data_IF_218679307704
#
_entry.id   IF_218679307704
#
_cell.length_a   1.000
_cell.length_b   1.000
_cell.length_c   1.000
_cell.angle_alpha   90.00
_cell.angle_beta   90.00
_cell.angle_gamma   90.00
#
_symmetry.space_group_name_H-M   'P 1'
#
loop_
_entity.id
_entity.type
_entity.pdbx_description
1 polymer ?
#
# COMPACT_ATOMS: atom_id res chain seq x y z
N UNK A 1 22.04 15.77 64.48
CA UNK A 1 22.99 16.34 64.54
C UNK A 1 22.16 17.98 64.11
N UNK A 2 21.83 19.18 64.65
CA UNK A 2 20.85 20.58 64.23
C UNK A 2 22.12 20.93 63.32
N UNK A 3 21.70 21.97 62.67
CA UNK A 3 21.89 23.59 62.22
C UNK A 3 21.10 23.94 61.02
N UNK A 4 20.12 24.59 61.42
CA UNK A 4 19.79 26.39 61.60
C UNK A 4 20.38 27.20 60.16
N UNK A 5 19.09 27.38 59.96
CA UNK A 5 18.91 28.63 58.96
C UNK A 5 19.51 29.93 59.62
N UNK A 6 19.47 31.22 58.87
CA UNK A 6 19.76 32.59 59.01
C UNK A 6 18.44 33.24 58.09
N UNK A 7 18.23 34.12 58.87
CA UNK A 7 16.99 35.35 59.37
C UNK A 7 17.21 36.49 58.12
N UNK A 8 16.00 36.82 58.03
CA UNK A 8 16.07 38.36 56.72
C UNK A 8 16.13 39.21 57.12
N UNK A 9 16.97 39.99 56.52
CA UNK A 9 16.94 41.75 56.77
C UNK A 9 16.04 42.06 55.79
N UNK A 10 15.06 42.96 56.04
CA UNK A 10 14.59 44.24 55.29
C UNK A 10 15.10 45.31 55.46
N UNK A 11 14.91 46.31 54.00
CA UNK A 11 14.79 47.50 54.03
C UNK A 11 14.02 48.53 54.42
N UNK A 12 14.34 49.70 54.90
CA UNK A 12 13.03 50.81 55.71
C UNK A 12 13.34 51.71 53.90
N UNK A 13 12.19 52.60 54.57
CA UNK A 13 11.71 53.62 53.42
C UNK A 13 12.63 55.01 53.13
N UNK A 14 12.27 54.98 51.87
CA UNK A 14 12.84 56.62 51.22
C UNK A 14 11.97 57.59 50.55
N UNK A 15 12.32 58.44 51.15
CA UNK A 15 11.46 59.46 51.26
C UNK A 15 10.41 60.13 49.94
N UNK A 16 9.29 60.74 49.56
CA UNK A 16 8.94 61.27 48.99
C UNK A 16 9.27 62.45 48.72
N UNK A 17 9.69 63.16 47.47
CA UNK A 17 9.64 64.56 47.86
C UNK A 17 8.18 64.80 46.70
N UNK A 18 7.41 65.63 47.46
CA UNK A 18 6.42 66.99 46.76
C UNK A 18 7.03 68.27 45.91
N UNK A 19 6.43 67.78 44.58
CA UNK A 19 6.27 68.77 43.47
C UNK A 19 5.35 69.74 43.45
N UNK A 20 4.59 70.96 43.82
CA UNK A 20 3.70 71.86 43.65
C UNK A 20 3.83 72.53 42.44
N UNK A 21 3.08 72.11 41.41
CA UNK A 21 2.67 73.20 39.98
C UNK A 21 1.36 72.91 39.94
N UNK A 22 1.09 74.54 40.27
CA UNK A 22 0.16 75.23 39.72
C UNK A 22 -0.12 75.42 38.26
N UNK A 23 -1.30 75.08 37.83
CA UNK A 23 -1.29 75.56 36.68
C UNK A 23 -2.71 75.06 35.84
N UNK A 24 -3.75 75.77 35.05
CA UNK A 24 -5.14 75.54 35.05
C UNK A 24 -4.89 75.33 33.45
N UNK A 25 -3.94 74.49 32.62
CA UNK A 25 -3.23 74.73 31.09
C UNK A 25 -3.16 72.86 30.84
N UNK A 26 -3.39 72.59 32.28
CA UNK A 26 -3.26 70.85 31.76
C UNK A 26 -4.04 69.52 31.51
N UNK A 27 -5.61 69.84 31.52
CA UNK A 27 -6.48 69.11 31.18
C UNK A 27 -6.99 69.01 29.94
N UNK A 28 -6.97 70.03 29.64
CA UNK A 28 -6.93 69.79 28.07
C UNK A 28 -6.23 69.62 27.05
N UNK A 29 -5.21 69.51 27.13
CA UNK A 29 -3.85 68.79 26.26
C UNK A 29 -3.89 67.51 26.41
N UNK A 30 -4.28 67.00 27.65
CA UNK A 30 -4.09 65.36 27.83
C UNK A 30 -5.58 64.71 27.53
N UNK A 31 -6.79 66.07 27.41
CA UNK A 31 -7.84 64.94 26.78
C UNK A 31 -7.87 65.35 25.36
N UNK A 32 -7.09 66.10 24.82
CA UNK A 32 -6.58 65.95 23.29
C UNK A 32 -5.46 64.82 22.97
N UNK A 33 -4.55 64.39 23.92
CA UNK A 33 -3.21 63.86 23.48
C UNK A 33 -4.25 62.01 23.92
N UNK A 34 -4.94 61.97 24.85
CA UNK A 34 -5.98 60.82 25.34
C UNK A 34 -6.95 60.41 24.32
N UNK A 35 -7.73 61.38 23.70
CA UNK A 35 -8.69 61.45 22.58
C UNK A 35 -7.75 60.85 20.69
N UNK A 36 -6.12 61.13 20.86
CA UNK A 36 -6.05 61.20 19.92
C UNK A 36 -5.15 59.89 19.89
N UNK A 37 -5.05 59.36 21.16
CA UNK A 37 -4.39 57.97 21.53
C UNK A 37 -5.73 56.58 21.33
N UNK A 38 -6.42 57.24 21.48
CA UNK A 38 -8.02 56.18 22.10
C UNK A 38 -8.56 55.90 20.36
N UNK A 39 -8.17 57.16 19.48
CA UNK A 39 -8.80 57.00 17.98
C UNK A 39 -7.16 56.17 17.32
N UNK A 40 -6.12 56.05 17.63
CA UNK A 40 -5.32 56.09 16.97
C UNK A 40 -4.72 54.98 17.45
N UNK A 41 -5.52 54.28 18.48
CA UNK A 41 -5.83 52.47 18.86
C UNK A 41 -6.94 51.85 18.56
N UNK A 42 -8.05 52.63 18.32
CA UNK A 42 -9.37 52.03 17.91
C UNK A 42 -9.10 51.63 16.37
N UNK A 43 -8.52 52.90 15.45
CA UNK A 43 -7.99 52.51 14.16
C UNK A 43 -6.79 51.61 13.69
N UNK A 44 -5.84 51.41 14.52
CA UNK A 44 -4.66 50.68 14.36
C UNK A 44 -5.42 48.65 14.86
N UNK A 45 -6.33 48.63 15.72
CA UNK A 45 -7.12 47.92 16.10
C UNK A 45 -7.70 47.58 15.20
N UNK A 46 -8.91 48.23 14.82
CA UNK A 46 -9.47 47.71 13.60
C UNK A 46 -8.54 47.53 12.05
N UNK A 47 -7.40 48.33 11.80
CA UNK A 47 -6.87 48.02 10.65
C UNK A 47 -6.27 46.67 10.82
N UNK A 48 -5.68 46.36 12.31
CA UNK A 48 -5.23 44.94 12.54
C UNK A 48 -6.41 43.71 12.22
N UNK A 49 -7.48 44.15 13.02
CA UNK A 49 -8.95 43.26 13.34
C UNK A 49 -9.51 43.13 11.21
N UNK A 50 -8.85 43.86 10.50
CA UNK A 50 -9.45 44.10 9.05
C UNK A 50 -8.12 42.87 8.26
N UNK A 51 -7.09 43.29 8.95
CA UNK A 51 -5.79 42.87 8.61
C UNK A 51 -5.99 40.67 8.80
N UNK A 52 -6.66 40.72 10.33
CA UNK A 52 -6.59 39.01 10.48
C UNK A 52 -8.08 39.17 10.03
N UNK A 53 -8.98 39.46 9.65
CA UNK A 53 -10.16 38.97 8.95
C UNK A 53 -9.76 38.70 7.51
N UNK A 54 -9.06 39.40 6.57
CA UNK A 54 -8.07 38.92 5.52
C UNK A 54 -7.32 37.80 5.76
N UNK A 55 -7.01 37.48 6.59
CA UNK A 55 -5.74 36.72 6.78
C UNK A 55 -6.92 34.97 7.34
N UNK A 56 -7.53 35.52 8.43
CA UNK A 56 -8.41 34.25 8.66
C UNK A 56 -9.32 34.12 7.11
N UNK A 57 -9.85 34.81 6.50
CA UNK A 57 -10.50 34.77 5.02
C UNK A 57 -10.02 34.30 4.02
N UNK A 58 -8.33 34.39 3.84
CA UNK A 58 -7.30 33.35 3.01
C UNK A 58 -6.70 32.38 3.80
N UNK A 59 -7.34 32.03 4.99
CA UNK A 59 -6.77 30.83 5.72
C UNK A 59 -7.89 29.64 5.74
N UNK A 60 -8.96 29.78 5.45
CA UNK A 60 -9.58 28.14 5.28
C UNK A 60 -9.51 27.70 4.54
N UNK A 61 -8.24 26.98 4.01
CA UNK A 61 -7.60 25.74 4.02
C UNK A 61 -7.44 25.34 5.82
N UNK A 62 -8.53 24.97 6.40
CA UNK A 62 -8.83 23.97 7.16
C UNK A 62 -8.38 23.13 6.62
N UNK A 63 -7.32 21.88 6.73
CA UNK A 63 -6.84 20.90 6.53
C UNK A 63 -7.92 19.83 6.64
N UNK A 64 -8.96 19.74 5.36
CA UNK A 64 -9.63 18.55 5.04
C UNK A 64 -9.27 17.61 5.45
N UNK A 65 -9.74 17.21 7.00
CA UNK A 65 -9.03 15.72 7.47
C UNK A 65 -9.99 14.87 7.13
N UNK A 66 -9.35 13.74 5.80
CA UNK A 66 -9.51 13.29 5.00
C UNK A 66 -10.37 12.20 5.65
N UNK A 67 -11.44 11.64 5.65
CA UNK A 67 -12.18 10.27 6.19
C UNK A 67 -11.80 9.02 5.84
N UNK A 68 -10.61 9.12 4.22
CA UNK A 68 -10.25 8.10 4.25
C UNK A 68 -9.18 7.48 4.34
N UNK A 69 -9.25 5.94 3.98
CA UNK A 69 -8.04 5.09 4.76
C UNK A 69 -6.89 5.72 5.19
N UNK A 70 -5.96 5.67 6.41
CA UNK A 70 -4.80 6.49 6.15
C UNK A 70 -4.66 7.90 6.29
N UNK A 71 -5.88 8.24 6.29
CA UNK A 71 -5.96 10.19 6.18
C UNK A 71 -5.95 10.60 5.31
N UNK A 72 -6.29 9.48 3.32
CA UNK A 72 -5.91 10.12 2.10
C UNK A 72 -7.45 9.72 1.68
N UNK A 73 -8.15 10.61 0.82
CA UNK A 73 -9.27 10.48 -0.09
C UNK A 73 -8.46 9.29 -1.06
N UNK A 74 -9.70 8.05 -1.55
CA UNK A 74 -9.64 7.15 -2.44
C UNK A 74 -9.25 8.16 -3.54
N UNK A 75 -8.56 7.13 -4.78
CA UNK A 75 -8.40 8.06 -6.17
C UNK A 75 -9.34 6.87 -6.83
N UNK A 76 -10.14 7.57 -7.96
CA UNK A 76 -10.85 5.68 -8.65
C UNK A 76 -10.13 6.78 -10.23
N UNK A 77 -9.57 5.63 -11.06
CA UNK A 77 -9.30 6.18 -12.14
C UNK A 77 -10.31 5.48 -12.99
N UNK A 78 -11.02 6.27 -13.95
CA UNK A 78 -11.98 5.58 -14.91
C UNK A 78 -11.68 5.74 -16.49
N UNK A 79 -12.39 4.56 -17.48
CA UNK A 79 -12.44 4.69 -18.76
C UNK A 79 -13.10 5.85 -18.73
N UNK A 80 -12.14 6.38 -20.40
CA UNK A 80 -12.21 7.83 -21.00
C UNK A 80 -13.16 7.25 -21.92
N UNK A 81 -13.13 5.97 -22.89
CA UNK A 81 -13.93 5.33 -23.89
C UNK A 81 -14.87 4.77 -23.61
N UNK A 82 -15.87 4.79 -24.35
CA UNK A 82 -17.46 3.50 -23.98
C UNK A 82 -17.02 2.51 -23.87
N UNK A 83 -17.02 1.35 -23.36
CA UNK A 83 -17.05 -0.13 -23.34
C UNK A 83 -17.69 -0.63 -24.61
N UNK A 84 -16.90 -1.74 -25.42
CA UNK A 84 -17.72 -2.01 -26.23
C UNK A 84 -18.29 -3.80 -25.89
N UNK A 85 -19.55 -3.51 -25.72
CA UNK A 85 -20.39 -4.53 -25.53
C UNK A 85 -20.24 -6.21 -26.02
N UNK A 86 -19.16 -6.01 -26.96
CA UNK A 86 -18.48 -7.39 -27.59
C UNK A 86 -17.54 -8.12 -26.81
N UNK A 87 -16.48 -7.46 -25.81
CA UNK A 87 -15.60 -7.98 -25.27
C UNK A 87 -15.33 -7.44 -23.82
N UNK A 88 -15.04 -8.40 -22.74
CA UNK A 88 -15.11 -7.78 -21.52
C UNK A 88 -13.97 -6.70 -21.76
N UNK A 89 -14.15 -5.79 -20.89
CA UNK A 89 -13.41 -4.13 -20.46
C UNK A 89 -13.38 -4.14 -19.37
N UNK A 90 -11.83 -3.36 -18.61
CA UNK A 90 -11.90 -2.89 -17.55
C UNK A 90 -12.78 -1.36 -17.48
N UNK A 91 -13.44 -0.47 -16.77
CA UNK A 91 -14.45 0.52 -16.45
C UNK A 91 -13.65 1.16 -15.26
N UNK A 92 -12.98 0.51 -14.55
CA UNK A 92 -12.46 1.46 -13.30
C UNK A 92 -11.62 0.81 -12.60
N UNK A 93 -10.55 1.64 -11.68
CA UNK A 93 -9.54 1.44 -10.50
C UNK A 93 -9.62 2.35 -9.50
N UNK A 94 -10.15 1.88 -8.32
CA UNK A 94 -9.85 2.42 -7.15
C UNK A 94 -9.04 2.15 -6.15
N UNK A 95 -8.31 3.21 -6.34
CA UNK A 95 -6.71 3.14 -5.27
C UNK A 95 -7.08 3.78 -3.68
N UNK A 96 -6.19 3.31 -2.84
CA UNK A 96 -5.88 3.63 -1.45
C UNK A 96 -4.63 4.54 -1.34
N UNK A 97 -4.43 5.57 -1.48
CA UNK A 97 -3.22 6.12 -1.29
C UNK A 97 -2.92 6.03 0.10
N UNK A 98 -3.51 6.31 1.03
CA UNK A 98 -3.54 6.19 2.70
C UNK A 98 -2.97 5.15 2.83
N UNK A 99 -2.95 4.05 2.15
CA UNK A 99 -2.81 2.88 2.62
C UNK A 99 -1.57 1.75 1.75
N UNK A 100 -0.68 1.96 1.36
CA UNK A 100 0.15 1.75 0.48
C UNK A 100 -0.26 1.72 -0.58
N UNK A 101 -1.37 2.59 -1.68
CA UNK A 101 -1.28 2.90 -2.39
C UNK A 101 -2.53 1.32 -3.11
N UNK A 102 -2.82 0.44 -1.90
CA UNK A 102 -3.43 -0.92 -2.14
C UNK A 102 -4.66 -0.22 -3.83
N UNK A 103 -4.19 -1.16 -3.87
CA UNK A 103 -5.79 -1.38 -5.48
C UNK A 103 -6.87 -1.93 -4.89
N UNK A 104 -7.58 -1.35 -4.32
CA UNK A 104 -8.78 -1.42 -3.39
C UNK A 104 -9.64 -2.83 -4.27
N UNK A 105 -10.32 -1.94 -5.64
CA UNK A 105 -10.91 -2.65 -6.59
C UNK A 105 -10.62 -2.37 -8.35
N UNK A 106 -10.93 -3.69 -8.66
CA UNK A 106 -11.26 -2.96 -10.32
C UNK A 106 -12.89 -3.45 -10.95
N UNK A 107 -13.21 -3.13 -11.77
CA UNK A 107 -14.45 -3.33 -12.39
C UNK A 107 -14.24 -2.81 -13.49
N UNK A 108 -14.72 -4.44 -14.28
CA UNK A 108 -14.87 -4.32 -15.46
C UNK A 108 -16.65 -4.59 -16.42
N UNK A 109 -16.89 -3.67 -17.67
CA UNK A 109 -18.00 -4.19 -18.01
C UNK A 109 -17.90 -6.12 -18.81
N UNK A 110 -19.10 -6.33 -18.24
CA UNK A 110 -18.92 -8.07 -19.18
C UNK A 110 -20.15 -7.78 -19.84
N UNK A 111 -20.00 -8.37 -21.07
CA UNK A 111 -20.80 -8.63 -21.90
C UNK A 111 -21.98 -9.61 -21.37
N UNK A 112 -23.61 -8.79 -21.81
CA UNK A 112 -24.50 -9.37 -20.76
C UNK A 112 -24.67 -9.66 -19.80
N UNK A 113 -23.55 -8.96 -18.82
CA UNK A 113 -23.73 -8.74 -17.35
C UNK A 113 -24.10 -7.41 -17.12
N UNK A 114 -23.10 -6.43 -17.66
CA UNK A 114 -23.07 -4.43 -17.06
C UNK A 114 -21.79 -4.99 -16.19
N UNK A 115 -21.64 -4.25 -14.91
CA UNK A 115 -20.30 -3.99 -14.53
C UNK A 115 -19.98 -4.94 -13.45
N UNK A 116 -19.05 -5.59 -13.34
CA UNK A 116 -18.96 -6.40 -12.68
C UNK A 116 -17.27 -6.31 -11.29
N UNK A 117 -17.78 -6.32 -10.15
CA UNK A 117 -16.34 -6.56 -9.14
C UNK A 117 -15.47 -7.33 -9.63
N UNK A 118 -14.20 -7.25 -9.84
CA UNK A 118 -12.98 -8.28 -9.93
C UNK A 118 -12.34 -8.37 -8.57
N UNK A 119 -11.83 -7.56 -7.71
CA UNK A 119 -11.07 -7.85 -6.78
C UNK A 119 -12.32 -8.19 -5.41
N UNK A 120 -12.17 -8.80 -4.67
CA UNK A 120 -12.79 -9.20 -3.20
C UNK A 120 -12.94 -8.31 -2.35
N UNK A 121 -13.46 -7.04 -2.36
CA UNK A 121 -13.18 -6.00 -1.34
C UNK A 121 -14.48 -5.29 -1.24
N UNK A 122 -14.99 -4.87 0.21
CA UNK A 122 -16.11 -4.07 0.50
C UNK A 122 -16.56 -2.82 -0.30
N UNK A 123 -17.29 -2.40 -0.35
CA UNK A 123 -17.56 -0.79 -0.70
C UNK A 123 -16.37 -0.45 -0.21
N UNK A 124 -16.21 0.49 -1.04
CA UNK A 124 -15.08 1.57 -0.87
C UNK A 124 -15.34 2.27 0.35
N UNK A 125 -16.69 2.82 0.71
CA UNK A 125 -17.26 3.90 1.58
C UNK A 125 -16.63 2.94 2.91
N UNK A 126 -16.52 1.66 3.19
CA UNK A 126 -16.42 1.10 4.26
C UNK A 126 -14.71 0.70 4.40
N UNK A 127 -13.89 1.46 3.72
CA UNK A 127 -12.41 0.91 4.06
C UNK A 127 -11.99 1.67 4.82
N UNK A 128 -12.09 3.17 5.54
CA UNK A 128 -12.05 3.24 6.79
C UNK A 128 -12.25 2.79 7.66
N UNK A 129 -13.03 2.18 8.03
CA UNK A 129 -13.95 1.44 8.82
C UNK A 129 -13.10 -0.09 9.09
N UNK A 130 -12.88 -0.90 7.98
CA UNK A 130 -12.23 -1.53 8.02
C UNK A 130 -10.29 -1.73 7.95
N UNK A 131 -10.01 -0.65 7.76
CA UNK A 131 -8.71 0.01 7.87
C UNK A 131 -8.57 0.82 8.51
N UNK A 132 -8.63 0.64 9.99
CA UNK A 132 -8.44 1.87 10.95
C UNK A 132 -7.16 2.03 11.01
N UNK A 133 -5.84 1.47 10.59
CA UNK A 133 -4.66 2.03 11.12
C UNK A 133 -4.14 1.79 12.57
N UNK A 134 -5.10 1.46 13.36
CA UNK A 134 -4.72 1.68 14.97
C UNK A 134 -5.19 0.11 15.16
N UNK A 135 -4.59 0.09 16.50
CA UNK A 135 -4.71 -1.52 17.27
C UNK A 135 -3.58 -2.34 16.39
N UNK A 136 -4.77 -3.66 16.19
CA UNK A 136 -4.28 -4.55 15.25
C UNK A 136 -3.77 -4.30 13.85
N UNK A 137 -4.25 -3.54 13.26
CA UNK A 137 -4.13 -2.69 12.18
C UNK A 137 -2.61 -1.80 11.79
N UNK A 138 -2.04 -1.42 13.30
CA UNK A 138 -1.39 -0.20 13.39
C UNK A 138 0.09 -0.18 12.56
N UNK A 139 0.17 -1.46 11.86
CA UNK A 139 0.98 -1.46 10.86
C UNK A 139 0.59 -1.68 9.27
N UNK A 140 -0.62 -1.27 9.23
CA UNK A 140 -1.77 -1.94 7.93
C UNK A 140 -1.92 -3.11 7.41
N UNK A 141 -1.41 -4.33 8.70
CA UNK A 141 -1.77 -5.69 8.09
C UNK A 141 -3.26 -5.94 7.48
N UNK A 142 -4.21 -5.03 7.70
CA UNK A 142 -5.58 -5.77 7.54
C UNK A 142 -5.42 -5.28 6.20
N UNK A 143 -4.73 -4.06 5.19
CA UNK A 143 -4.88 -4.54 3.98
C UNK A 143 -4.70 -5.45 2.54
N UNK A 144 -3.77 -6.25 2.98
CA UNK A 144 -3.88 -7.70 2.54
C UNK A 144 -4.95 -8.87 3.04
N UNK A 145 -5.89 -8.40 3.33
CA UNK A 145 -7.29 -8.86 3.36
C UNK A 145 -7.92 -8.47 2.01
N UNK A 146 -7.99 -7.50 1.65
CA UNK A 146 -8.52 -7.05 0.43
C UNK A 146 -7.81 -6.28 -0.68
N UNK A 147 -8.65 -6.61 -1.50
CA UNK A 147 -8.19 -5.86 -3.19
C UNK A 147 -6.60 -6.25 -3.40
N UNK A 148 -6.04 -5.46 -3.49
CA UNK A 148 -4.43 -5.83 -3.89
C UNK A 148 -3.68 -4.92 -3.75
N UNK A 149 -2.98 -5.38 -1.69
CA UNK A 149 -1.87 -4.73 -1.47
C UNK A 149 -0.37 -4.81 -2.05
N UNK A 150 0.48 -3.77 -2.21
CA UNK A 150 1.50 -3.59 -2.39
C UNK A 150 2.13 -3.80 -1.43
N UNK A 151 3.37 -4.70 -1.39
CA UNK A 151 3.92 -5.16 -0.48
C UNK A 151 5.50 -4.86 -0.72
N UNK A 152 6.36 -4.36 0.09
CA UNK A 152 7.65 -3.34 -0.08
C UNK A 152 8.12 -3.41 1.27
N UNK A 153 9.36 -3.41 2.17
CA UNK A 153 10.67 -3.82 1.45
C UNK A 153 10.44 -5.74 0.75
N UNK A 154 9.92 -6.42 1.03
CA UNK A 154 9.96 -7.62 1.03
C UNK A 154 8.34 -7.86 1.10
N UNK A 155 7.89 -9.05 0.24
CA UNK A 155 6.33 -9.73 -0.34
C UNK A 155 6.51 -11.19 0.69
N UNK A 156 5.34 -11.40 1.24
CA UNK A 156 5.36 -12.30 1.98
C UNK A 156 5.74 -12.05 3.73
N UNK A 157 5.66 -13.10 4.37
CA UNK A 157 6.07 -12.96 5.48
C UNK A 157 7.13 -13.37 6.33
N UNK A 158 8.00 -13.13 7.17
CA UNK A 158 9.45 -13.16 7.18
C UNK A 158 9.03 -14.17 9.18
N UNK A 159 10.19 -14.74 9.38
CA UNK A 159 10.12 -15.70 10.75
C UNK A 159 11.27 -14.25 11.26
N UNK A 160 11.01 -13.94 12.54
CA UNK A 160 12.17 -13.38 13.31
C UNK A 160 12.01 -13.73 14.92
N UNK A 161 13.00 -13.37 15.75
CA UNK A 161 13.09 -13.52 17.18
C UNK A 161 12.41 -12.19 17.67
N UNK A 162 11.66 -12.69 19.10
CA UNK A 162 10.74 -11.74 19.52
C UNK A 162 12.35 -10.84 20.28
N UNK A 163 12.19 -9.74 20.19
CA UNK A 163 12.90 -8.54 20.52
C UNK A 163 12.26 -8.00 22.20
N UNK A 164 13.27 -7.03 22.49
CA UNK A 164 12.43 -6.41 23.71
C UNK A 164 11.71 -5.19 23.02
N UNK A 165 10.61 -5.35 23.44
CA UNK A 165 9.23 -4.75 23.17
C UNK A 165 7.89 -5.57 22.80
N UNK A 166 6.87 -5.42 22.83
CA UNK A 166 5.85 -5.75 22.20
C UNK A 166 5.38 -5.92 20.92
N UNK A 167 5.29 -6.77 20.16
CA UNK A 167 5.17 -6.78 18.52
C UNK A 167 5.97 -6.47 17.62
N UNK A 168 7.31 -6.42 18.26
CA UNK A 168 8.44 -6.34 17.36
C UNK A 168 9.17 -7.88 17.65
N UNK A 169 9.77 -7.87 16.11
CA UNK A 169 10.78 -9.25 15.69
C UNK A 169 12.15 -8.42 14.94
N UNK A 170 13.06 -9.89 15.35
CA UNK A 170 14.22 -9.58 14.54
C UNK A 170 14.72 -10.24 14.01
N UNK A 171 15.91 -10.21 12.69
CA UNK A 171 16.54 -10.94 11.90
C UNK A 171 17.69 -10.28 11.40
N UNK A 172 18.58 -10.88 11.09
CA UNK A 172 19.78 -10.38 10.50
C UNK A 172 19.75 -10.56 9.05
N UNK A 173 20.58 -9.34 8.56
CA UNK A 173 20.93 -9.67 7.00
C UNK A 173 22.13 -8.57 7.02
N UNK A 174 23.65 -9.93 6.45
CA UNK A 174 24.65 -8.89 6.40
C UNK A 174 25.50 -8.97 7.10
N UNK A 175 24.83 -9.14 8.46
CA UNK A 175 25.89 -9.14 9.60
C UNK A 175 25.06 -7.49 10.74
N UNK A 176 23.97 -6.74 9.58
CA UNK A 176 22.83 -5.35 9.85
C UNK A 176 21.79 -6.41 11.32
N UNK A 177 21.16 -6.23 12.18
CA UNK A 177 20.08 -6.37 12.36
C UNK A 177 19.41 -6.03 11.76
N UNK A 178 17.97 -6.39 11.78
CA UNK A 178 16.60 -5.69 11.24
C UNK A 178 15.45 -6.06 12.45
N UNK A 179 14.61 -4.94 12.12
CA UNK A 179 13.66 -5.01 13.22
C UNK A 179 12.48 -4.64 13.13
N UNK A 180 11.42 -5.04 12.67
CA UNK A 180 10.34 -5.03 12.02
C UNK A 180 8.95 -5.61 13.02
N UNK A 181 7.47 -5.05 12.59
CA UNK A 181 6.39 -5.96 13.28
C UNK A 181 6.33 -7.34 13.03
N UNK A 182 5.56 -7.48 14.08
CA UNK A 182 5.10 -8.92 14.19
C UNK A 182 4.03 -8.85 13.35
N UNK A 183 2.82 -9.90 13.14
CA UNK A 183 1.85 -9.88 12.21
C UNK A 183 0.91 -10.08 13.50
N UNK A 184 1.06 -10.36 15.05
CA UNK A 184 0.33 -10.07 15.39
C UNK A 184 0.74 -10.48 17.12
N UNK A 185 0.56 -10.29 18.28
CA UNK A 185 1.21 -10.32 19.62
C UNK A 185 1.34 -11.48 19.66
N UNK A 186 2.50 -12.19 19.98
CA UNK A 186 3.00 -13.51 20.74
C UNK A 186 3.62 -14.01 19.12
N UNK A 187 3.07 -13.50 17.85
CA UNK A 187 3.10 -14.20 16.67
C UNK A 187 5.00 -14.28 16.32
N UNK A 188 5.87 -15.16 15.95
CA UNK A 188 6.80 -15.36 15.06
C UNK A 188 7.21 -14.91 14.00
N UNK A 189 6.19 -14.59 13.14
CA UNK A 189 5.86 -13.91 11.83
C UNK A 189 5.67 -12.75 12.06
N UNK A 190 6.37 -11.60 11.03
CA UNK A 190 6.06 -10.51 10.62
C UNK A 190 4.80 -10.41 9.61
N UNK A 191 4.61 -9.02 9.57
CA UNK A 191 3.53 -8.52 8.86
C UNK A 191 4.37 -8.91 7.36
N UNK A 192 3.22 -8.19 6.12
CA UNK A 192 3.90 -8.82 4.67
C UNK A 192 4.22 -7.04 4.19
N UNK A 193 5.71 -6.95 4.64
CA UNK A 193 6.60 -5.79 4.34
C UNK A 193 5.88 -4.69 4.93
N UNK A 194 6.49 -3.24 5.00
CA UNK A 194 6.14 -2.16 5.66
C UNK A 194 6.23 -1.36 4.75
N UNK A 195 5.44 -1.18 3.87
CA UNK A 195 4.10 -0.03 3.11
C UNK A 195 2.70 0.25 3.38
N UNK A 196 2.46 -0.64 4.21
CA UNK A 196 1.04 -0.90 3.88
C UNK A 196 -0.13 -0.11 4.77
N UNK A 197 0.92 0.36 5.90
CA UNK A 197 0.53 1.42 6.70
C UNK A 197 0.89 2.79 6.23
N UNK A 198 1.97 3.25 4.92
CA UNK A 198 1.79 4.04 4.47
C UNK A 198 1.09 5.01 3.50
N UNK A 199 1.26 6.30 3.66
CA UNK A 199 0.38 7.02 3.07
C UNK A 199 0.96 7.57 1.95
N UNK A 200 1.04 8.25 0.59
CA UNK A 200 1.41 8.56 -0.38
C UNK A 200 1.76 10.03 -0.04
N UNK A 201 3.24 10.36 -0.18
CA UNK A 201 3.33 11.69 -0.02
C UNK A 201 3.59 12.87 -1.17
N UNK A 202 3.16 12.23 -2.42
CA UNK A 202 3.00 13.14 -3.85
C UNK A 202 1.89 11.78 -4.64
N UNK A 203 0.90 12.37 -5.00
CA UNK A 203 0.15 11.73 -6.13
C UNK A 203 -0.17 12.15 -6.87
N UNK A 204 -0.15 11.66 -7.97
CA UNK A 204 -0.05 12.50 -9.97
C UNK A 204 -0.91 11.46 -10.18
N UNK A 205 -1.93 12.44 -10.62
CA UNK A 205 -3.35 11.95 -11.87
C UNK A 205 -3.26 12.32 -13.15
N UNK A 206 -2.82 11.23 -14.31
CA UNK A 206 -2.61 11.94 -15.41
C UNK A 206 -3.61 11.07 -16.25
N UNK A 207 -4.36 12.05 -17.62
CA UNK A 207 -5.28 10.96 -18.41
C UNK A 207 -4.47 10.62 -19.76
N UNK A 208 -4.53 9.71 -19.99
CA UNK A 208 -4.23 8.71 -21.52
C UNK A 208 -5.39 8.43 -22.27
N UNK A 209 -5.04 8.12 -23.69
CA UNK A 209 -5.82 7.88 -24.96
C UNK A 209 -6.95 7.06 -23.98
N UNK A 210 -6.99 6.03 -23.67
CA UNK A 210 -8.31 4.91 -23.40
C UNK A 210 -7.94 4.66 -22.04
N UNK A 211 -8.38 5.84 -20.73
CA UNK A 211 -8.25 6.04 -19.22
C UNK A 211 -7.40 6.81 -18.49
N UNK A 212 -6.66 6.48 -17.70
CA UNK A 212 -6.10 7.33 -16.70
C UNK A 212 -5.27 6.62 -16.12
N UNK A 213 -3.76 7.32 -15.39
CA UNK A 213 -2.53 6.70 -14.95
C UNK A 213 -2.78 8.12 -13.40
N UNK A 214 -2.43 6.80 -12.37
CA UNK A 214 -2.16 7.47 -11.06
C UNK A 214 -1.03 6.91 -10.88
N UNK A 215 0.11 8.17 -9.91
CA UNK A 215 1.44 7.62 -9.60
C UNK A 215 1.37 8.27 -8.46
N UNK A 216 1.64 7.71 -7.48
CA UNK A 216 2.22 7.81 -6.04
C UNK A 216 3.45 7.59 -5.80
N UNK A 217 4.26 8.60 -5.14
CA UNK A 217 5.71 8.76 -4.12
C UNK A 217 5.59 8.50 -2.90
N UNK A 218 6.40 7.52 -2.82
CA UNK A 218 6.62 7.34 -0.80
C UNK A 218 8.07 7.69 -1.07
N UNK A 219 8.34 8.66 0.28
CA UNK A 219 9.60 8.94 0.70
C UNK A 219 9.89 8.00 1.93
N UNK A 220 9.84 6.61 1.85
CA UNK A 220 9.71 5.62 2.70
C UNK A 220 10.77 5.39 3.76
N UNK A 221 12.02 6.80 3.33
CA UNK A 221 13.35 6.49 4.35
C UNK A 221 13.97 4.80 4.34
N UNK A 222 14.36 4.92 5.99
CA UNK A 222 14.11 3.37 6.44
C UNK A 222 13.46 2.95 7.05
N UNK A 223 12.07 3.10 6.61
CA UNK A 223 10.53 2.80 7.05
C UNK A 223 10.68 2.50 8.61
N UNK A 224 10.80 4.23 8.69
CA UNK A 224 10.89 4.41 10.66
C UNK A 224 12.20 3.86 11.21
N UNK A 225 13.07 3.32 10.79
CA UNK A 225 14.37 2.61 11.36
C UNK A 225 14.35 0.90 11.73
N UNK A 226 13.48 0.64 10.51
CA UNK A 226 12.86 -0.80 10.76
C UNK A 226 14.04 -1.49 9.46
N UNK A 227 14.55 -0.93 8.24
CA UNK A 227 15.16 -1.37 7.24
C UNK A 227 16.89 -0.34 7.16
N UNK A 228 17.54 -1.34 6.69
CA UNK A 228 18.51 -0.59 6.32
C UNK A 228 19.24 0.02 5.79
N UNK A 229 18.24 0.71 4.62
CA UNK A 229 18.47 1.73 3.40
C UNK A 229 18.07 2.89 3.99
N UNK A 230 18.09 3.65 3.18
CA UNK A 230 17.10 4.88 2.66
C UNK A 230 16.45 4.73 1.36
N UNK A 231 15.03 4.81 1.34
CA UNK A 231 14.49 4.08 0.25
C UNK A 231 13.31 5.16 0.00
N UNK A 232 13.40 5.37 -2.00
CA UNK A 232 12.13 7.02 -2.34
C UNK A 232 11.33 5.48 -3.47
N UNK A 233 10.26 5.27 -3.09
CA UNK A 233 9.16 4.56 -3.94
C UNK A 233 8.30 5.49 -5.05
N UNK A 234 7.78 4.57 -6.03
CA UNK A 234 6.81 5.18 -6.61
C UNK A 234 6.06 4.12 -6.76
N UNK A 235 4.82 4.38 -6.93
CA UNK A 235 3.74 3.05 -7.42
C UNK A 235 2.81 3.76 -8.74
N UNK A 236 2.74 3.40 -9.89
CA UNK A 236 1.61 3.51 -11.29
C UNK A 236 1.11 1.97 -10.96
N UNK A 237 -0.29 3.13 -11.07
CA UNK A 237 -1.22 1.73 -11.56
C UNK A 237 -1.87 2.95 -13.26
N UNK A 238 -1.48 2.10 -13.97
CA UNK A 238 -2.17 2.74 -15.98
C UNK A 238 -3.47 2.03 -16.02
N UNK A 239 -4.53 2.20 -16.06
CA UNK A 239 -5.56 1.69 -16.83
C UNK A 239 -6.24 2.30 -17.91
N UNK A 240 -6.81 0.83 -18.78
CA UNK A 240 -7.39 1.06 -19.84
C UNK A 240 -8.24 0.42 -20.41
N UNK A 241 -8.78 0.49 -21.20
CA UNK A 241 -10.19 -1.06 -21.77
C UNK A 241 -9.87 -2.16 -21.25
N UNK A 242 -8.26 -2.51 -21.81
CA UNK A 242 -7.95 -4.31 -22.00
C UNK A 242 -7.02 -4.54 -21.30
N UNK A 243 -6.36 -3.57 -20.50
CA UNK A 243 -5.59 -3.61 -19.98
C UNK A 243 -4.95 -2.66 -18.22
N UNK A 244 -4.57 -3.11 -17.15
CA UNK A 244 -3.54 -2.63 -16.16
C UNK A 244 -2.43 -2.96 -15.53
N UNK A 245 -1.97 -1.89 -15.87
CA UNK A 245 -0.41 -2.23 -16.17
C UNK A 245 0.01 -1.23 -14.53
N UNK A 246 0.81 -1.86 -14.01
CA UNK A 246 1.69 -2.23 -12.66
C UNK A 246 2.88 -2.03 -12.53
N UNK A 247 2.97 -0.61 -12.04
CA UNK A 247 4.78 -0.31 -12.08
C UNK A 247 5.05 -0.05 -10.70
N UNK A 248 6.01 -0.66 -10.23
CA UNK A 248 6.66 -0.33 -8.81
C UNK A 248 8.42 0.07 -9.07
N UNK A 249 8.43 1.23 -8.84
CA UNK A 249 10.34 1.45 -8.62
C UNK A 249 10.33 1.88 -7.39
N UNK A 250 11.71 0.97 -6.93
CA UNK A 250 12.18 1.35 -5.82
C UNK A 250 13.85 2.04 -5.77
N UNK A 251 14.24 3.08 -5.34
CA UNK A 251 15.72 3.54 -5.24
C UNK A 251 16.49 3.46 -4.11
N UNK A 252 17.30 3.01 -3.61
CA UNK A 252 18.28 3.23 -2.66
C UNK A 252 18.75 4.82 -2.64
N UNK A 253 18.43 5.61 -2.15
CA UNK A 253 18.96 7.14 -1.55
C UNK A 253 19.72 7.21 -0.76
N UNK A 254 20.16 6.43 0.13
CA UNK A 254 21.02 5.99 1.33
C UNK A 254 22.60 5.97 0.87
N UNK A 255 22.96 5.39 2.22
CA UNK A 255 24.82 5.86 1.88
C UNK A 255 24.91 3.95 1.93
N UNK A 256 24.04 3.52 2.59
CA UNK A 256 24.38 1.66 3.24
C UNK A 256 23.56 1.13 1.90
N UNK A 257 23.92 -0.24 1.43
CA UNK A 257 23.28 -1.24 0.78
C UNK A 257 21.98 -1.66 1.46
N UNK A 258 20.88 -1.83 0.45
CA UNK A 258 19.93 -2.50 1.28
C UNK A 258 19.60 -3.61 0.47
N UNK A 259 18.85 -4.99 1.14
CA UNK A 259 17.71 -5.82 0.71
C UNK A 259 16.88 -5.03 0.38
N UNK A 260 16.01 -5.60 -1.00
CA UNK A 260 15.06 -5.14 -1.80
C UNK A 260 14.11 -6.42 -2.13
N UNK A 261 12.66 -6.67 -1.62
CA UNK A 261 11.63 -7.20 -2.74
C UNK A 261 10.56 -6.58 -2.85
N UNK A 262 10.12 -6.62 -4.12
CA UNK A 262 8.62 -6.27 -4.36
C UNK A 262 7.55 -6.92 -4.41
N UNK A 263 6.38 -6.91 -3.98
CA UNK A 263 5.50 -8.29 -4.37
C UNK A 263 3.45 -7.37 -4.65
N UNK A 264 3.14 -8.32 -4.85
CA UNK A 264 1.57 -8.09 -4.62
C UNK A 264 0.74 -9.11 -4.59
N UNK A 265 -0.75 -8.63 -3.30
CA UNK A 265 -1.27 -9.72 -2.51
C UNK A 265 -2.62 -9.60 -3.34
N UNK A 266 -3.11 -9.84 -4.75
CA UNK A 266 -4.75 -9.78 -4.95
C UNK A 266 -5.15 -10.76 -4.53
N UNK A 267 -6.48 -10.20 -4.46
CA UNK A 267 -7.82 -11.15 -4.13
C UNK A 267 -9.01 -11.06 -5.27
N UNK A 268 -8.60 -11.72 -6.56
CA UNK A 268 -9.67 -11.84 -7.66
C UNK A 268 -11.32 -12.58 -6.61
N UNK A 269 -11.99 -11.79 -7.44
CA UNK A 269 -12.99 -12.28 -6.76
C UNK A 269 -13.86 -13.42 -7.60
N UNK A 270 -14.56 -14.38 -7.25
CA UNK A 270 -15.46 -15.20 -8.00
C UNK A 270 -16.86 -14.75 -7.70
N UNK A 271 -17.23 -13.82 -8.57
CA UNK A 271 -18.38 -12.99 -7.79
C UNK A 271 -19.84 -14.04 -8.06
N UNK A 272 -19.90 -14.74 -9.27
CA UNK A 272 -21.25 -15.57 -9.56
C UNK A 272 -20.88 -16.83 -9.89
N UNK A 273 -21.92 -17.89 -9.60
CA UNK A 273 -21.78 -19.35 -9.91
C UNK A 273 -20.72 -19.93 -8.56
N UNK A 274 -20.39 -21.31 -8.94
CA UNK A 274 -19.66 -22.48 -8.09
C UNK A 274 -18.01 -22.22 -8.25
N UNK A 275 -18.13 -21.77 -7.19
CA UNK A 275 -16.13 -22.17 -7.43
C UNK A 275 -15.52 -23.38 -8.01
N UNK A 276 -16.11 -24.34 -7.95
CA UNK A 276 -16.10 -25.44 -8.75
C UNK A 276 -15.87 -25.37 -10.51
N UNK A 277 -16.67 -24.50 -10.98
CA UNK A 277 -16.44 -24.05 -12.40
C UNK A 277 -15.50 -23.06 -12.52
N UNK A 278 -14.76 -22.38 -11.66
CA UNK A 278 -13.44 -21.79 -12.02
C UNK A 278 -12.45 -22.50 -12.05
N UNK A 279 -11.47 -21.71 -12.75
CA UNK A 279 -10.13 -22.66 -13.35
C UNK A 279 -8.83 -21.65 -13.20
N UNK A 280 -7.84 -22.08 -12.74
CA UNK A 280 -6.64 -21.51 -12.68
C UNK A 280 -5.80 -22.45 -13.84
N UNK A 281 -4.67 -21.25 -14.29
CA UNK A 281 -3.55 -22.36 -15.36
C UNK A 281 -2.26 -21.25 -14.05
N UNK A 282 -1.47 -22.20 -14.03
CA UNK A 282 0.22 -21.42 -13.49
C UNK A 282 1.10 -21.74 -14.36
N UNK A 283 2.05 -20.57 -14.24
CA UNK A 283 3.47 -20.35 -15.66
C UNK A 283 4.42 -21.48 -14.79
N UNK A 284 4.25 -22.83 -14.04
CA UNK A 284 4.87 -22.96 -13.45
C UNK A 284 4.86 -24.83 -13.36
N UNK A 285 6.15 -25.43 -13.35
CA UNK A 285 6.23 -27.07 -12.66
C UNK A 285 7.17 -27.26 -11.64
N UNK A 286 7.51 -25.88 -10.84
CA UNK A 286 7.85 -26.18 -9.34
C UNK A 286 7.28 -25.64 -8.72
N UNK A 287 7.05 -26.01 -8.02
CA UNK A 287 6.79 -25.19 -6.67
C UNK A 287 7.70 -25.49 -5.28
N UNK A 288 7.86 -24.36 -4.07
CA UNK A 288 8.01 -24.47 -3.26
C UNK A 288 6.82 -25.49 -1.99
N UNK A 289 7.87 -26.39 -0.88
CA UNK A 289 6.75 -27.26 -0.08
C UNK A 289 5.81 -26.41 0.60
N UNK A 290 5.04 -26.30 0.73
CA UNK A 290 3.49 -25.66 1.21
C UNK A 290 4.11 -25.29 2.55
N UNK A 291 3.49 -24.63 3.07
CA UNK A 291 4.00 -23.77 4.68
C UNK A 291 3.77 -25.02 6.02
N UNK A 292 4.85 -25.04 6.65
CA UNK A 292 4.45 -26.04 7.53
C UNK A 292 3.52 -25.33 8.44
N UNK A 293 2.73 -26.52 9.42
CA UNK A 293 1.44 -25.46 9.91
C UNK A 293 2.19 -25.39 11.08
N UNK A 294 2.82 -25.38 11.69
CA UNK A 294 3.47 -25.20 13.40
C UNK A 294 4.31 -23.40 12.73
N UNK A 295 5.04 -23.25 11.96
CA UNK A 295 5.47 -21.89 11.48
C UNK A 295 5.04 -21.27 10.43
N UNK A 296 4.45 -22.03 9.50
CA UNK A 296 3.93 -20.81 8.42
C UNK A 296 4.30 -20.56 7.32
N UNK A 297 5.65 -21.06 7.15
CA UNK A 297 6.61 -20.65 6.28
C UNK A 297 6.93 -22.19 5.51
N UNK A 298 7.46 -22.28 3.95
CA UNK A 298 8.19 -23.06 3.78
C UNK A 298 9.38 -23.37 3.75
N UNK A 299 9.92 -24.13 3.94
CA UNK A 299 11.20 -25.10 4.16
C UNK A 299 11.65 -24.36 3.18
N UNK A 300 11.66 -23.75 1.73
CA UNK A 300 12.92 -23.71 0.55
C UNK A 300 12.36 -24.55 -0.26
N UNK A 301 12.06 -25.66 -0.08
CA UNK A 301 12.43 -27.19 -0.51
C UNK A 301 12.07 -27.35 -1.73
N UNK A 302 11.94 -28.04 -2.92
CA UNK A 302 10.83 -28.27 -3.72
C UNK A 302 10.21 -29.73 -3.91
N UNK A 303 8.79 -28.98 -3.79
CA UNK A 303 7.47 -29.80 -3.43
C UNK A 303 7.53 -30.67 -4.94
N UNK A 304 6.91 -32.13 -4.98
CA UNK A 304 6.58 -32.66 -6.07
C UNK A 304 5.20 -32.42 -6.22
N UNK A 305 4.61 -32.17 -7.84
CA UNK A 305 3.48 -31.89 -8.06
C UNK A 305 2.50 -33.40 -7.62
N UNK A 306 1.77 -33.06 -7.01
CA UNK A 306 0.65 -34.27 -7.01
C UNK A 306 -0.46 -34.28 -8.29
N UNK A 307 -0.97 -35.72 -8.28
CA UNK A 307 -1.88 -35.59 -9.39
C UNK A 307 -3.01 -34.31 -9.42
N UNK A 308 -3.26 -33.84 -8.17
CA UNK A 308 -4.04 -32.81 -8.84
C UNK A 308 -4.06 -31.55 -9.39
N UNK A 309 -2.56 -31.33 -8.88
CA UNK A 309 -1.55 -29.47 -8.95
C UNK A 309 -1.27 -30.11 -10.17
N UNK A 310 -1.06 -31.10 -11.18
CA UNK A 310 -0.36 -31.44 -12.54
C UNK A 310 -1.09 -31.23 -13.38
N UNK A 311 -1.95 -30.70 -13.89
CA UNK A 311 -3.08 -29.65 -14.75
C UNK A 311 -2.97 -28.05 -14.40
N UNK A 312 -2.75 -27.42 -13.75
CA UNK A 312 -2.22 -26.27 -13.25
C UNK A 312 -1.34 -25.72 -14.63
N UNK A 313 -0.29 -26.01 -14.64
CA UNK A 313 0.74 -25.22 -15.89
C UNK A 313 0.20 -26.15 -17.43
N UNK A 314 -0.92 -26.32 -17.87
CA UNK A 314 -1.79 -27.20 -18.84
C UNK A 314 -2.77 -26.03 -19.58
N UNK A 315 -2.16 -25.99 -20.61
CA UNK A 315 -3.42 -24.66 -21.04
C UNK A 315 -5.00 -24.54 -20.84
N UNK A 316 -5.55 -25.69 -20.33
CA UNK A 316 -7.02 -26.06 -20.18
C UNK A 316 -6.95 -25.31 -18.23
N UNK A 317 -5.82 -25.06 -18.07
CA UNK A 317 -6.06 -25.35 -16.12
C UNK A 317 -6.43 -26.15 -15.73
N UNK A 318 -6.62 -25.99 -14.23
CA UNK A 318 -7.00 -26.92 -13.36
C UNK A 318 -8.20 -26.34 -12.30
N UNK A 319 -9.50 -27.07 -12.52
CA UNK A 319 -10.79 -26.34 -11.92
C UNK A 319 -10.68 -26.35 -10.28
N UNK A 320 -11.07 -25.18 -9.54
CA UNK A 320 -10.95 -24.95 -8.10
C UNK A 320 -12.05 -25.37 -7.82
N UNK A 321 -12.32 -27.17 -7.91
CA UNK A 321 -13.33 -27.95 -7.17
C UNK A 321 -12.59 -28.62 -6.13
N UNK A 322 -12.79 -28.16 -4.77
CA UNK A 322 -12.43 -28.63 -3.67
C UNK A 322 -10.86 -28.61 -3.49
N UNK A 323 -10.04 -27.96 -4.14
CA UNK A 323 -8.51 -27.38 -4.51
C UNK A 323 -8.42 -26.47 -3.45
N UNK A 324 -7.46 -26.67 -2.27
CA UNK A 324 -7.30 -25.53 -1.40
C UNK A 324 -5.40 -25.26 -1.25
N UNK A 325 -5.29 -24.14 -1.98
CA UNK A 325 -3.51 -23.89 -2.07
C UNK A 325 -3.49 -22.72 -1.46
N UNK A 326 -2.02 -23.02 -0.58
CA UNK A 326 -1.24 -22.04 -0.36
C UNK A 326 -0.18 -22.17 -0.68
N UNK A 327 0.35 -21.80 -2.00
CA UNK A 327 1.72 -22.37 -2.50
C UNK A 327 2.70 -21.48 -3.07
N UNK A 328 3.50 -21.36 -3.45
CA UNK A 328 4.38 -20.55 -4.19
C UNK A 328 5.58 -21.18 -5.23
N UNK A 329 5.33 -20.95 -6.25
CA UNK A 329 5.44 -21.44 -7.25
C UNK A 329 6.77 -20.38 -7.90
N UNK A 330 7.75 -20.94 -8.43
CA UNK A 330 9.19 -20.93 -9.11
C UNK A 330 9.04 -21.39 -10.22
N UNK A 331 10.20 -20.64 -10.91
CA UNK A 331 10.78 -21.18 -12.07
C UNK A 331 9.82 -21.15 -13.00
N UNK A 332 9.06 -19.64 -13.28
CA UNK A 332 8.23 -19.27 -14.19
C UNK A 332 8.75 -19.81 -15.42
N UNK A 333 7.76 -20.21 -16.25
CA UNK A 333 7.93 -20.04 -17.70
C UNK A 333 7.01 -19.20 -18.88
N UNK A 334 7.62 -18.31 -19.71
CA UNK A 334 6.77 -17.49 -20.74
C UNK A 334 6.46 -18.38 -21.97
N UNK A 335 5.02 -18.63 -22.36
CA UNK A 335 4.18 -18.82 -23.84
C UNK A 335 5.35 -18.53 -24.25
N UNK A 336 5.17 -19.14 -25.50
CA UNK A 336 5.94 -19.15 -27.10
C UNK A 336 5.90 -17.51 -27.93
N UNK A 337 4.77 -16.82 -27.55
CA UNK A 337 4.76 -15.43 -28.08
C UNK A 337 3.87 -14.56 -26.91
N UNK A 338 4.27 -14.93 -25.37
CA UNK A 338 4.04 -14.19 -24.66
C UNK A 338 4.87 -12.97 -24.01
N UNK A 339 4.40 -12.18 -23.73
CA UNK A 339 5.06 -10.80 -22.97
C UNK A 339 5.91 -11.41 -21.69
N UNK A 340 5.03 -12.51 -20.86
CA UNK A 340 5.86 -13.07 -19.88
C UNK A 340 5.14 -14.35 -19.39
N UNK A 341 5.59 -14.82 -18.05
CA UNK A 341 5.17 -15.93 -17.38
C UNK A 341 3.52 -15.49 -17.25
N UNK A 342 2.48 -16.55 -17.96
CA UNK A 342 1.09 -15.63 -17.31
C UNK A 342 0.37 -16.95 -16.56
N UNK A 343 -0.21 -16.35 -15.55
CA UNK A 343 -1.53 -17.01 -14.87
C UNK A 343 -2.70 -16.25 -15.53
N UNK A 344 -3.73 -17.58 -15.32
CA UNK A 344 -4.74 -16.77 -15.73
C UNK A 344 -5.84 -17.67 -14.49
N UNK A 345 -6.83 -16.70 -14.20
CA UNK A 345 -7.76 -17.26 -13.62
C UNK A 345 -9.24 -17.31 -14.45
N UNK A 346 -9.73 -17.92 -14.63
CA UNK A 346 -11.05 -17.99 -15.64
C UNK A 346 -12.35 -18.58 -14.73
N UNK A 347 -13.32 -17.55 -14.89
CA UNK A 347 -14.84 -17.44 -14.14
C UNK A 347 -15.84 -17.56 -15.59
N UNK A 348 -15.62 -18.82 -16.12
CA UNK A 348 -17.08 -19.54 -17.05
C UNK A 348 -18.26 -18.68 -16.79
N UNK A 349 -18.38 -19.31 -15.77
CA UNK A 349 -19.85 -18.64 -14.56
C UNK A 349 -20.07 -17.16 -14.97
N UNK A 350 -19.19 -16.27 -14.57
CA UNK A 350 -19.23 -14.86 -15.04
C UNK A 350 -18.91 -14.10 -16.40
N UNK A 351 -18.63 -15.39 -17.22
CA UNK A 351 -18.39 -14.72 -18.59
C UNK A 351 -16.72 -13.97 -18.56
N UNK A 352 -15.93 -13.99 -17.85
CA UNK A 352 -14.81 -13.30 -18.18
C UNK A 352 -13.85 -14.29 -17.67
N UNK A 353 -12.42 -13.88 -17.93
CA UNK A 353 -10.76 -14.81 -17.09
C UNK A 353 -9.47 -13.36 -17.12
N UNK A 354 -8.89 -13.49 -16.19
CA UNK A 354 -8.06 -12.63 -16.21
C UNK A 354 -6.78 -13.36 -15.98
N UNK A 355 -5.88 -12.46 -16.72
CA UNK A 355 -4.13 -13.24 -16.69
C UNK A 355 -3.75 -11.98 -15.60
N UNK A 356 -2.59 -12.31 -15.50
CA UNK A 356 -1.78 -12.12 -14.33
C UNK A 356 -0.99 -12.11 -14.97
N UNK A 357 0.48 -11.50 -15.86
CA UNK A 357 1.63 -11.28 -16.33
C UNK A 357 2.76 -10.46 -15.59
N UNK A 358 3.88 -10.91 -15.14
CA UNK A 358 5.04 -9.99 -15.00
C UNK A 358 5.74 -9.85 -16.35
N UNK A 359 6.01 -8.62 -15.98
CA UNK A 359 6.84 -8.33 -17.19
C UNK A 359 7.93 -7.85 -16.91
N UNK A 360 8.82 -7.97 -15.38
CA UNK A 360 9.80 -8.03 -15.35
C UNK A 360 10.23 -9.10 -14.64
N UNK A 361 11.78 -9.60 -15.38
CA UNK A 361 12.67 -10.85 -15.16
C UNK A 361 12.78 -10.81 -13.51
N UNK A 362 12.81 -10.16 -12.72
CA UNK A 362 13.17 -9.92 -11.37
C UNK A 362 11.83 -10.51 -10.39
N UNK A 363 11.00 -10.70 -11.33
CA UNK A 363 9.42 -11.74 -10.51
C UNK A 363 10.00 -12.55 -10.24
N UNK A 364 10.00 -13.48 -9.17
CA UNK A 364 10.63 -15.11 -9.44
C UNK A 364 9.64 -15.89 -8.99
N UNK A 365 8.79 -15.29 -8.57
CA UNK A 365 7.42 -16.39 -7.43
C UNK A 365 6.06 -15.44 -7.93
N UNK A 366 5.33 -16.78 -8.11
CA UNK A 366 4.37 -16.56 -7.80
C UNK A 366 3.27 -16.57 -6.46
N UNK A 367 3.03 -16.33 -5.97
CA UNK A 367 1.85 -17.19 -4.56
C UNK A 367 0.72 -17.31 -4.72
N UNK A 368 -0.13 -18.12 -4.42
CA UNK A 368 -1.15 -18.48 -5.17
C UNK A 368 -1.61 -19.23 -3.73
N UNK A 369 -2.89 -18.26 -2.93
CA UNK A 369 -3.58 -18.78 -1.89
C UNK A 369 -4.71 -18.91 -2.43
N UNK A 370 -5.63 -19.75 -2.50
CA UNK A 370 -7.38 -20.10 -2.82
C UNK A 370 -7.62 -21.23 -2.16
N UNK A 371 -8.26 -20.39 -0.98
CA UNK A 371 -9.04 -21.53 0.41
C UNK A 371 -10.68 -22.14 -0.08
N UNK A 372 -10.84 -23.31 0.17
CA UNK A 372 -11.33 -24.13 -0.70
C UNK A 372 -12.99 -23.28 -0.31
N UNK A 373 -13.44 -22.95 1.25
CA UNK A 373 -14.31 -22.35 1.85
C UNK A 373 -14.60 -20.99 0.67
N UNK A 374 -13.50 -19.76 0.21
CA UNK A 374 -13.42 -18.69 0.23
C UNK A 374 -13.86 -18.61 -1.81
N UNK A 375 -14.50 -17.59 -2.01
CA UNK A 375 -15.20 -16.82 -3.03
C UNK A 375 -14.07 -16.16 -4.09
N UNK A 376 -13.06 -16.63 -3.82
CA UNK A 376 -12.06 -16.07 -4.26
C UNK A 376 -10.39 -16.30 -4.42
N UNK A 377 -9.61 -15.85 -5.71
CA UNK A 377 -8.07 -16.53 -5.24
C UNK A 377 -7.33 -15.13 -5.44
N UNK A 378 -5.56 -15.50 -4.81
CA UNK A 378 -5.52 -14.85 -5.10
C UNK A 378 -4.11 -15.10 -5.59
N UNK A 379 -3.30 -14.85 -6.65
CA UNK A 379 -2.35 -14.74 -7.85
C UNK A 379 -1.11 -13.95 -7.30
N UNK A 380 -0.43 -13.70 -6.53
CA UNK A 380 0.42 -12.38 -6.33
C UNK A 380 2.17 -12.88 -6.60
N UNK A 381 2.17 -12.26 -7.77
CA UNK A 381 3.41 -12.51 -8.12
C UNK A 381 4.30 -11.17 -7.61
N UNK A 382 5.91 -12.07 -7.25
CA UNK A 382 6.55 -11.74 -6.16
C UNK A 382 8.06 -11.69 -6.70
N UNK A 383 8.84 -10.79 -6.56
CA UNK A 383 10.42 -10.95 -6.31
C UNK A 383 11.05 -11.66 -5.52
N UNK A 384 10.34 -11.78 -4.47
CA UNK A 384 10.91 -12.92 -3.36
C UNK A 384 10.10 -14.13 -2.76
N UNK A 385 11.14 -15.17 -2.43
CA UNK A 385 10.01 -15.91 -1.93
C UNK A 385 9.47 -15.33 -0.61
N UNK A 386 8.86 -16.14 0.23
CA UNK A 386 8.63 -16.09 1.70
C UNK A 386 9.46 -16.46 2.28
N UNK A 387 9.72 -15.75 4.01
CA UNK A 387 11.12 -15.78 4.51
C UNK A 387 11.92 -15.24 4.07
N UNK A 388 12.41 -14.82 3.21
CA UNK A 388 13.46 -14.27 2.13
C UNK A 388 14.93 -13.96 2.92
N UNK A 389 14.86 -13.93 4.23
CA UNK A 389 16.05 -13.90 5.56
C UNK A 389 16.29 -15.34 6.03
N UNK A 390 15.69 -16.12 5.75
CA UNK A 390 15.55 -17.69 6.34
C UNK A 390 16.90 -18.14 5.72
N UNK A 391 16.97 -19.36 6.88
CA UNK A 391 18.60 -20.09 6.37
C UNK A 391 18.53 -21.26 5.57
N UNK A 392 17.14 -21.22 5.28
CA UNK A 392 16.48 -21.93 4.08
C UNK A 392 17.10 -21.92 2.57
N UNK A 393 17.56 -20.45 2.35
CA UNK A 393 17.88 -20.22 1.99
C UNK A 393 19.94 -20.01 1.60
N UNK A 394 20.15 -21.04 0.96
CA UNK A 394 21.63 -21.62 0.65
C UNK A 394 22.70 -20.82 0.65
N UNK A 395 21.98 -19.69 -0.97
CA UNK A 395 22.64 -18.83 -1.40
C UNK A 395 22.50 -17.36 -1.41
N UNK A 396 22.78 -16.12 -1.28
CA UNK A 396 22.39 -14.91 -1.20
C UNK A 396 21.97 -14.39 -2.58
N UNK A 397 20.47 -14.57 -3.01
CA UNK A 397 19.57 -13.45 -3.92
C UNK A 397 18.72 -15.16 -4.72
N UNK A 398 18.92 -16.05 -4.01
CA UNK A 398 18.43 -17.65 -4.54
C UNK A 398 16.61 -17.65 -3.82
N UNK A 399 16.24 -16.27 -2.74
CA UNK A 399 15.01 -16.02 -2.58
C UNK A 399 14.58 -14.89 -3.29
N UNK A 400 15.20 -14.68 -4.55
CA UNK A 400 14.89 -13.59 -5.49
C UNK A 400 14.87 -12.20 -4.88
N UNK A 401 15.24 -12.18 -3.71
CA UNK A 401 15.96 -10.58 -3.17
C UNK A 401 16.99 -9.70 -4.04
N UNK A 402 16.93 -8.86 -4.30
CA UNK A 402 17.81 -7.88 -4.90
C UNK A 402 19.05 -7.00 -3.63
N UNK A 403 20.14 -6.80 -3.59
CA UNK A 403 20.60 -5.72 -2.84
C UNK A 403 20.70 -4.67 -3.48
N UNK A 404 20.53 -3.33 -2.96
CA UNK A 404 20.52 -2.05 -3.25
C UNK A 404 21.60 -1.45 -3.14
N UNK A 405 22.73 -1.28 -3.86
CA UNK A 405 23.51 -0.50 -3.52
C UNK A 405 23.22 1.22 -3.62
N UNK A 406 24.04 1.63 -2.81
CA UNK A 406 23.80 3.25 -2.62
C UNK A 406 23.68 4.10 -4.10
N UNK A 407 22.50 4.92 -4.53
CA UNK A 407 22.04 5.25 -6.36
C UNK A 407 21.42 3.70 -6.87
N UNK A 408 21.30 2.49 -6.25
CA UNK A 408 20.46 1.78 -7.09
C UNK A 408 19.10 1.86 -7.60
N UNK A 409 18.52 1.42 -8.13
CA UNK A 409 17.44 1.39 -8.00
C UNK A 409 16.37 -0.15 -8.88
N UNK A 410 15.44 -0.69 -8.32
CA UNK A 410 14.88 -1.47 -9.21
C UNK A 410 13.48 -1.54 -9.43
N UNK A 411 12.90 -2.08 -10.49
CA UNK A 411 11.27 -2.15 -11.02
C UNK A 411 10.85 -3.30 -10.97
N UNK A 412 9.75 -3.01 -10.29
CA UNK A 412 8.85 -4.60 -10.41
C UNK A 412 7.44 -4.09 -11.79
N UNK A 413 7.21 -4.86 -12.30
CA UNK A 413 5.82 -4.28 -13.48
C UNK A 413 5.37 -5.53 -13.67
N UNK A 414 3.44 -5.48 -13.87
CA UNK A 414 3.46 -6.57 -13.50
C UNK A 414 1.64 -5.91 -14.60
N UNK A 415 1.45 -6.60 -15.44
CA UNK A 415 0.41 -6.24 -16.78
C UNK A 415 -0.92 -8.02 -15.68
N UNK A 416 -2.23 -6.77 -15.83
CA UNK A 416 -3.31 -7.47 -15.71
C UNK A 416 -3.78 -7.47 -17.18
N UNK A 417 -4.93 -8.45 -17.54
CA UNK A 417 -5.71 -8.46 -18.55
C UNK A 417 -6.92 -9.00 -18.34
N UNK A 418 -7.69 -8.75 -18.90
CA UNK A 418 -9.68 -9.27 -18.79
C UNK A 418 -9.98 -9.72 -20.51
N UNK A 419 -10.36 -10.98 -20.37
CA UNK A 419 -10.67 -11.58 -21.71
C UNK A 419 -12.24 -12.08 -21.56
N UNK A 420 -12.87 -12.82 -22.76
CA UNK A 420 -14.17 -13.55 -22.57
C UNK A 420 -13.29 -15.00 -22.73
N UNK A 421 -14.42 -15.56 -21.69
CA UNK A 421 -14.08 -17.12 -21.57
C UNK A 421 -15.79 -18.17 -22.33
N UNK A 422 -16.44 -17.11 -22.76
CA UNK A 422 -17.62 -17.81 -24.03
C UNK A 422 -16.80 -17.87 -25.21
N UNK A 423 -16.73 -18.92 -25.70
CA UNK A 423 -16.77 -19.62 -27.08
C UNK A 423 -17.24 -18.64 -27.63
N UNK A 424 -17.02 -17.04 -28.60
CA UNK A 424 -17.73 -16.45 -29.60
C UNK A 424 -18.24 -17.55 -30.70
N UNK A 425 -19.29 -16.87 -31.47
CA UNK A 425 -19.96 -17.48 -32.24
C UNK A 425 -18.86 -18.38 -33.41
N UNK A 426 -18.87 -19.34 -33.25
CA UNK A 426 -18.24 -20.48 -34.59
C UNK A 426 -18.49 -19.86 -35.90
N UNK A 427 -17.21 -18.65 -36.44
CA UNK A 427 -17.64 -18.25 -37.69
C UNK A 427 -18.19 -19.79 -38.77
N UNK A 428 -19.32 -19.76 -38.87
CA UNK A 428 -19.36 -20.66 -39.97
C UNK A 428 -18.92 -20.77 -41.01
N UNK A 429 -18.10 -21.26 -41.36
CA UNK A 429 -17.58 -21.36 -43.05
C UNK A 429 -17.98 -21.52 -43.77
N UNK A 430 -18.66 -20.24 -44.47
CA UNK A 430 -19.14 -20.18 -45.62
C UNK A 430 -18.09 -20.60 -46.59
#
# INVERSE_FOLDING_TARGET
MKFAAPESTKPGPSKLHRWSASGWMTPTLLGIFGLGLSLGSYEHTRGNLHKLRQTVATKTDEPVISSGPGGQDPVILTRHLDADDSEPEFLSATLLPGRGFNLWQLTAQIPGRGSVALLASPPVADAASLLPGTGDDANGSASTNFGGAFLAPWAGQMAGTPAPGAGVLQTQWQGQRLSFPASGLGSSLSVEGLLLDRGADDLKITSLPDGESARATFHAGSFRGSWPGDTDMTIQVELSGHAVDLTVTARNIGITPEPFGIGWHPHFAIPVGPRSEASLVIPSNSRLAPPNIRTGLSSGALAPYDNSQSGFFRAGGTKLDHVSLDDSYIDLHAGVLADGPTAELRVPAAGYGIRVTPLSNNVKTLRVIAPAEKSWVSIGPNMNAQNPMGREWDTPGSNGMVTLQPGDSVQWKVRLEIFSTQKGPSRASE
#
